data_IF_584049345889
#
_entry.id   IF_584049345889
#
_cell.length_a   1.000
_cell.length_b   1.000
_cell.length_c   1.000
_cell.angle_alpha   90.00
_cell.angle_beta   90.00
_cell.angle_gamma   90.00
#
_symmetry.space_group_name_H-M   'P 1'
#
loop_
_entity.id
_entity.type
_entity.pdbx_description
1 polymer ?
#
# COMPACT_ATOMS: atom_id res chain seq x y z
N UNK A 1 16.67 -10.84 -15.05
CA UNK A 1 16.09 -11.68 -16.37
C UNK A 1 14.81 -11.18 -17.08
N UNK A 2 13.39 -11.67 -15.76
CA UNK A 2 12.27 -11.85 -16.63
C UNK A 2 11.76 -10.46 -17.13
N UNK A 3 12.22 -9.16 -16.56
CA UNK A 3 11.92 -8.06 -16.82
C UNK A 3 12.64 -7.83 -18.06
N UNK A 4 13.69 -8.21 -18.22
CA UNK A 4 14.23 -7.73 -19.70
C UNK A 4 13.86 -8.45 -20.85
N UNK A 5 13.49 -9.58 -20.35
CA UNK A 5 12.63 -10.63 -21.53
C UNK A 5 10.97 -10.09 -22.16
N UNK A 6 10.18 -9.62 -20.22
CA UNK A 6 8.90 -9.12 -21.29
C UNK A 6 9.27 -7.60 -21.94
N UNK A 7 10.61 -6.62 -21.91
CA UNK A 7 10.71 -5.60 -22.21
C UNK A 7 11.13 -5.72 -23.86
N UNK A 8 12.12 -7.08 -23.96
CA UNK A 8 12.41 -7.10 -25.47
C UNK A 8 10.58 -7.98 -26.22
N UNK A 9 10.13 -8.97 -25.30
CA UNK A 9 9.04 -8.77 -26.58
C UNK A 9 7.73 -7.99 -26.20
N UNK A 10 7.88 -7.12 -25.96
CA UNK A 10 6.71 -6.15 -26.02
C UNK A 10 7.36 -5.19 -26.72
N UNK A 11 8.67 -4.85 -27.43
CA UNK A 11 9.26 -4.52 -28.68
C UNK A 11 9.22 -4.96 -29.20
N UNK A 12 9.57 -6.43 -29.35
CA UNK A 12 8.86 -7.50 -30.68
C UNK A 12 7.86 -6.81 -31.16
N UNK A 13 7.01 -7.21 -29.93
CA UNK A 13 5.36 -7.08 -30.44
C UNK A 13 4.88 -5.90 -30.89
N UNK A 14 5.11 -4.98 -30.59
CA UNK A 14 5.31 -3.74 -31.33
C UNK A 14 5.70 -3.81 -32.79
N UNK A 15 7.00 -4.06 -32.91
CA UNK A 15 7.73 -3.93 -34.18
C UNK A 15 6.47 -4.47 -35.31
N UNK A 16 6.24 -5.86 -34.90
CA UNK A 16 5.18 -6.92 -35.43
C UNK A 16 4.22 -5.95 -36.01
N UNK A 17 3.60 -4.97 -35.03
CA UNK A 17 2.06 -4.55 -35.07
C UNK A 17 2.90 -3.58 -36.29
N UNK A 18 3.59 -3.09 -36.02
CA UNK A 18 3.64 -1.57 -37.02
C UNK A 18 4.14 -2.31 -38.71
N UNK A 19 4.88 -3.24 -38.69
CA UNK A 19 4.88 -4.10 -40.20
C UNK A 19 3.69 -4.31 -40.43
N UNK A 20 2.79 -4.93 -39.80
CA UNK A 20 1.59 -5.49 -39.79
C UNK A 20 0.45 -4.11 -40.76
N UNK A 21 1.03 -3.21 -39.74
CA UNK A 21 -0.06 -1.72 -40.28
C UNK A 21 0.53 -1.34 -41.52
N UNK A 22 1.64 -1.42 -42.05
CA UNK A 22 2.34 -1.05 -43.00
C UNK A 22 2.13 -2.05 -44.13
N UNK A 23 2.19 -3.17 -44.21
CA UNK A 23 1.58 -3.98 -44.95
C UNK A 23 0.05 -4.33 -45.40
N UNK A 24 -1.10 -3.48 -43.96
CA UNK A 24 -2.43 -3.09 -44.50
C UNK A 24 -2.51 -2.16 -45.67
N UNK A 25 -1.65 -0.85 -45.29
CA UNK A 25 -1.82 0.84 -46.10
C UNK A 25 -1.07 -0.33 -47.53
N UNK A 26 -0.21 -0.82 -47.55
CA UNK A 26 0.11 -1.18 -49.00
C UNK A 26 -0.27 -2.32 -49.80
N UNK A 27 -1.89 -2.78 -48.69
CA UNK A 27 -2.74 -4.10 -49.72
C UNK A 27 -3.28 -2.94 -50.50
N UNK A 28 -2.70 -2.86 -51.65
CA UNK A 28 -3.43 -2.50 -52.98
C UNK A 28 -3.88 -3.68 -53.95
N UNK A 29 -5.19 -4.08 -53.38
CA UNK A 29 -5.50 -5.77 -54.25
C UNK A 29 -5.31 -7.27 -53.93
N UNK A 30 -3.94 -7.06 -53.77
CA UNK A 30 -3.64 -8.39 -53.36
C UNK A 30 -3.91 -8.76 -52.16
N UNK A 31 -4.76 -10.06 -52.59
CA UNK A 31 -5.07 -10.99 -50.92
C UNK A 31 -4.35 -11.58 -49.94
N UNK A 32 -2.65 -12.02 -50.91
CA UNK A 32 -1.63 -12.54 -49.82
C UNK A 32 -0.89 -11.38 -48.88
N UNK A 33 -1.32 -10.51 -49.04
CA UNK A 33 -0.74 -8.92 -48.16
C UNK A 33 -1.52 -9.04 -46.98
N UNK A 34 -2.90 -9.29 -47.29
CA UNK A 34 -4.12 -8.79 -46.18
C UNK A 34 -3.45 -10.36 -45.35
N UNK A 35 -3.23 -11.14 -45.63
CA UNK A 35 -3.09 -12.39 -44.89
C UNK A 35 -2.18 -12.65 -43.93
N UNK A 36 -1.14 -11.51 -44.13
CA UNK A 36 0.49 -11.40 -43.86
C UNK A 36 -0.03 -10.29 -43.01
N UNK A 37 -0.39 -9.25 -42.96
CA UNK A 37 -1.14 -8.26 -42.35
C UNK A 37 -1.88 -8.89 -41.08
N UNK A 38 -2.97 -9.40 -41.55
CA UNK A 38 -3.94 -10.00 -39.91
C UNK A 38 -2.62 -10.91 -39.12
N UNK A 39 -1.96 -11.76 -39.66
CA UNK A 39 -1.03 -12.95 -39.29
C UNK A 39 -0.16 -11.63 -38.24
N UNK A 40 0.72 -11.02 -38.95
CA UNK A 40 1.32 -9.79 -37.85
C UNK A 40 0.44 -9.07 -37.24
N UNK A 41 -0.29 -8.42 -37.66
CA UNK A 41 -1.25 -8.12 -36.00
C UNK A 41 -1.81 -8.99 -35.27
N UNK A 42 -2.15 -9.41 -35.49
CA UNK A 42 -2.45 -11.21 -34.42
C UNK A 42 -1.44 -11.65 -33.54
N UNK A 43 -0.37 -11.60 -34.20
CA UNK A 43 0.74 -12.37 -33.37
C UNK A 43 1.92 -11.44 -32.14
N UNK A 44 1.58 -9.72 -33.26
CA UNK A 44 2.19 -8.74 -32.59
C UNK A 44 1.42 -8.54 -31.19
N UNK A 45 0.26 -8.21 -31.19
CA UNK A 45 -1.09 -8.07 -30.03
C UNK A 45 -0.72 -8.88 -29.22
N UNK A 46 -0.79 -10.23 -29.43
CA UNK A 46 -0.55 -11.35 -28.60
C UNK A 46 0.75 -11.26 -27.26
N UNK A 47 1.51 -11.13 -28.44
CA UNK A 47 3.24 -10.88 -27.83
C UNK A 47 2.95 -9.64 -27.18
N UNK A 48 2.91 -8.57 -27.33
CA UNK A 48 2.32 -7.33 -26.67
C UNK A 48 1.59 -7.71 -25.23
N UNK A 49 0.22 -8.17 -25.35
CA UNK A 49 -0.51 -8.91 -24.33
C UNK A 49 0.37 -9.39 -23.37
N UNK A 50 0.64 -10.72 -23.69
CA UNK A 50 1.89 -11.59 -22.73
C UNK A 50 3.07 -10.76 -22.30
N UNK A 51 3.55 -9.76 -23.07
CA UNK A 51 4.85 -9.36 -22.12
C UNK A 51 4.19 -8.68 -21.33
N UNK A 52 3.28 -7.41 -21.14
CA UNK A 52 2.64 -6.84 -20.18
C UNK A 52 2.40 -7.50 -19.21
N UNK A 53 1.32 -8.94 -19.39
CA UNK A 53 0.79 -9.72 -18.53
C UNK A 53 2.33 -9.86 -17.35
N UNK A 54 3.38 -10.90 -17.91
CA UNK A 54 4.75 -11.02 -17.34
C UNK A 54 5.60 -9.69 -17.03
N UNK A 55 5.53 -8.39 -17.29
CA UNK A 55 5.83 -7.27 -16.72
C UNK A 55 5.28 -7.11 -15.10
N UNK A 56 4.04 -6.97 -15.46
CA UNK A 56 3.09 -6.68 -14.71
C UNK A 56 3.30 -7.68 -13.02
N UNK A 57 3.01 -9.19 -13.17
CA UNK A 57 3.58 -10.29 -12.51
C UNK A 57 5.00 -10.07 -12.22
N UNK A 58 5.95 -9.79 -12.28
CA UNK A 58 7.61 -9.58 -12.45
C UNK A 58 7.35 -7.87 -10.99
N UNK A 59 6.48 -7.05 -11.24
CA UNK A 59 6.42 -6.15 -10.77
C UNK A 59 5.62 -6.33 -9.45
N UNK A 60 4.78 -7.41 -9.58
CA UNK A 60 4.07 -8.02 -8.03
C UNK A 60 4.51 -8.26 -7.13
N UNK A 61 5.72 -8.86 -7.37
CA UNK A 61 7.19 -8.87 -6.39
C UNK A 61 8.28 -8.33 -6.11
N UNK A 62 7.86 -7.07 -6.48
CA UNK A 62 9.10 -5.93 -6.11
C UNK A 62 9.08 -5.35 -4.60
N UNK A 63 10.16 -5.11 -3.76
CA UNK A 63 9.97 -4.72 -2.67
C UNK A 63 9.15 -3.61 -2.14
N UNK A 64 9.24 -2.72 -3.13
CA UNK A 64 9.23 -1.12 -3.10
C UNK A 64 7.11 -1.47 -3.11
N UNK A 65 6.60 -2.26 -4.26
CA UNK A 65 5.00 -2.50 -4.27
C UNK A 65 4.47 -2.85 -3.19
N UNK A 66 5.16 -4.28 -2.26
CA UNK A 66 5.31 -4.87 -1.18
C UNK A 66 5.32 -3.89 -0.01
N UNK A 67 6.32 -2.71 0.10
CA UNK A 67 6.44 -1.94 0.84
C UNK A 67 4.79 -0.91 1.20
N UNK A 68 3.92 0.02 -0.17
CA UNK A 68 3.29 0.59 -0.67
C UNK A 68 2.29 -0.33 0.42
N UNK A 69 1.80 -1.42 0.07
CA UNK A 69 0.90 -2.02 0.34
C UNK A 69 0.49 -2.34 1.93
N UNK A 70 1.45 -2.74 2.77
CA UNK A 70 2.03 -2.41 3.81
C UNK A 70 1.59 -1.12 4.61
N UNK A 71 1.90 -0.36 3.78
CA UNK A 71 1.75 1.46 4.60
C UNK A 71 0.13 1.51 4.24
N UNK A 72 -0.34 1.20 2.70
CA UNK A 72 -1.55 1.19 2.38
C UNK A 72 -2.89 0.35 3.43
N UNK A 73 -1.98 -0.84 4.10
CA UNK A 73 -3.21 -1.66 5.09
C UNK A 73 -2.83 -0.39 6.93
N UNK A 74 -1.69 -0.14 6.66
CA UNK A 74 -1.45 0.34 8.00
C UNK A 74 -2.09 1.69 8.13
N UNK A 75 -2.82 2.72 7.50
CA UNK A 75 -3.11 3.71 6.96
C UNK A 75 -4.54 3.29 7.61
N UNK A 76 -5.25 2.28 6.60
CA UNK A 76 -6.48 1.50 7.11
C UNK A 76 -6.53 1.22 8.58
N UNK A 77 -5.29 0.81 9.47
CA UNK A 77 -5.62 0.03 10.74
C UNK A 77 -5.31 0.81 11.94
N UNK A 78 -5.39 2.64 11.33
CA UNK A 78 -4.80 3.64 12.06
C UNK A 78 -3.57 3.33 12.50
N UNK A 79 -2.74 3.22 11.69
CA UNK A 79 -0.95 2.57 11.93
C UNK A 79 -0.36 1.88 12.74
N UNK A 80 -1.36 0.80 13.28
CA UNK A 80 -1.06 0.04 13.71
C UNK A 80 -1.15 -1.39 13.09
N UNK A 81 -0.36 -2.69 13.36
CA UNK A 81 -0.54 -3.59 12.44
C UNK A 81 -0.23 -4.86 13.57
N UNK A 82 -0.75 -6.00 13.07
CA UNK A 82 -0.43 -7.40 13.66
C UNK A 82 0.46 -8.16 12.45
N UNK A 83 0.93 -9.13 12.63
CA UNK A 83 2.01 -9.75 11.86
C UNK A 83 1.21 -10.68 10.89
N UNK A 84 0.20 -11.45 11.61
CA UNK A 84 -1.19 -11.94 11.27
C UNK A 84 -1.91 -10.92 10.12
N UNK A 85 -1.71 -9.98 10.21
CA UNK A 85 -2.73 -8.94 8.94
C UNK A 85 -1.74 -8.70 8.04
N UNK A 86 -0.55 -8.76 8.19
CA UNK A 86 0.14 -8.69 7.33
C UNK A 86 0.48 -9.75 6.30
N UNK A 87 0.33 -10.77 7.05
CA UNK A 87 0.50 -12.46 6.24
C UNK A 87 -0.81 -12.47 5.66
N UNK A 88 -2.12 -11.86 6.35
CA UNK A 88 -3.67 -11.80 5.55
C UNK A 88 -3.41 -11.17 4.29
N UNK A 89 -3.20 -9.95 4.35
CA UNK A 89 -3.20 -9.07 3.10
C UNK A 89 -2.00 -9.76 2.14
N UNK A 90 -1.18 -10.09 2.51
CA UNK A 90 0.11 -10.36 1.31
C UNK A 90 -0.22 -11.80 1.09
N UNK A 91 -0.46 -12.74 1.58
CA UNK A 91 -0.85 -14.11 1.70
C UNK A 91 0.51 -15.11 0.99
N UNK A 92 0.47 -15.20 -0.08
CA UNK A 92 2.05 -16.42 -0.70
C UNK A 92 2.97 -15.66 -0.39
N UNK A 93 2.78 -14.20 -0.70
CA UNK A 93 3.76 -13.12 -0.52
C UNK A 93 4.59 -12.90 0.87
N UNK A 94 4.21 -13.82 2.18
CA UNK A 94 4.53 -13.05 3.02
C UNK A 94 5.98 -13.54 3.55
N UNK A 95 6.55 -13.96 2.66
CA UNK A 95 7.89 -14.33 3.14
C UNK A 95 8.79 -13.56 2.46
N UNK A 96 8.45 -12.42 1.23
CA UNK A 96 8.98 -11.24 1.03
C UNK A 96 8.52 -9.87 1.88
N UNK A 97 8.09 -10.48 2.58
CA UNK A 97 7.38 -9.03 4.30
C UNK A 97 8.61 -8.76 5.01
N UNK A 98 9.31 -10.05 5.36
CA UNK A 98 10.11 -9.53 6.67
C UNK A 98 11.24 -8.84 6.14
N UNK A 99 12.19 -9.19 5.06
CA UNK A 99 12.83 -7.98 4.59
C UNK A 99 12.47 -6.33 4.15
N UNK A 100 11.16 -6.84 3.54
CA UNK A 100 10.55 -5.37 3.22
C UNK A 100 10.52 -4.40 4.64
N UNK A 101 9.76 -5.45 5.41
CA UNK A 101 9.61 -4.30 6.97
C UNK A 101 10.91 -4.15 7.34
N UNK A 102 11.71 -5.08 7.21
CA UNK A 102 13.27 -4.49 7.98
C UNK A 102 13.52 -3.49 7.57
N UNK A 103 13.71 -3.10 6.48
CA UNK A 103 13.91 -1.92 5.81
C UNK A 103 13.23 -0.91 5.97
N UNK A 104 12.32 -1.05 6.67
CA UNK A 104 11.17 -0.30 6.76
C UNK A 104 11.12 0.54 8.23
N UNK A 105 11.64 -0.63 8.79
CA UNK A 105 12.15 -0.10 10.55
C UNK A 105 13.50 0.24 10.51
N UNK A 106 14.33 0.15 9.31
CA UNK A 106 15.73 0.61 9.25
C UNK A 106 15.57 2.59 8.86
N UNK A 107 14.64 2.76 7.73
CA UNK A 107 14.19 4.25 7.57
C UNK A 107 13.94 4.56 8.61
N UNK A 108 13.50 3.86 9.42
CA UNK A 108 12.27 4.95 10.65
C UNK A 108 11.01 5.21 10.85
N UNK A 109 10.20 4.26 9.25
CA UNK A 109 9.11 4.85 8.81
C UNK A 109 7.93 3.54 9.93
N UNK A 110 8.40 2.41 10.61
CA UNK A 110 7.74 1.73 11.95
C UNK A 110 8.85 1.03 12.05
N UNK A 111 8.03 0.54 13.85
CA UNK A 111 8.90 0.37 14.46
C UNK A 111 8.23 -1.40 15.13
N UNK A 112 8.93 -2.10 15.42
CA UNK A 112 8.12 -3.49 15.94
C UNK A 112 7.96 -3.67 16.87
N UNK A 113 7.10 -3.88 17.57
CA UNK A 113 6.39 -3.95 19.13
C UNK A 113 6.10 -5.48 19.32
N UNK A 114 6.56 -6.23 20.68
CA UNK A 114 6.01 -7.60 21.01
C UNK A 114 5.12 -6.91 21.69
N UNK A 115 3.67 -7.53 21.84
CA UNK A 115 2.58 -7.41 22.68
C UNK A 115 2.28 -8.69 22.79
N UNK A 116 1.86 -9.10 23.79
CA UNK A 116 1.15 -10.67 24.31
C UNK A 116 1.56 -11.72 23.51
N UNK A 117 3.17 -11.65 23.05
CA UNK A 117 3.64 -13.19 22.29
C UNK A 117 3.38 -12.62 20.64
N UNK A 118 3.09 -11.41 20.83
CA UNK A 118 2.30 -11.45 19.00
C UNK A 118 3.43 -10.42 18.61
N UNK A 119 4.11 -10.42 17.66
CA UNK A 119 5.05 -9.38 16.55
C UNK A 119 3.50 -8.11 15.95
N UNK A 120 3.88 -7.22 16.43
CA UNK A 120 2.87 -5.83 15.74
C UNK A 120 3.87 -4.76 14.92
N UNK A 121 3.69 -4.21 14.40
CA UNK A 121 4.20 -3.17 13.74
C UNK A 121 3.45 -1.90 14.27
N UNK A 122 4.13 -0.52 14.08
CA UNK A 122 3.83 0.35 14.83
C UNK A 122 4.21 1.53 13.86
N UNK A 123 2.89 2.50 13.20
CA UNK A 123 3.70 3.57 12.35
C UNK A 123 3.39 4.87 12.89
N UNK A 124 4.35 5.74 13.83
CA UNK A 124 3.86 6.29 14.72
C UNK A 124 3.69 7.83 13.77
N UNK A 125 3.74 7.87 12.11
CA UNK A 125 3.66 8.72 11.37
C UNK A 125 2.08 8.81 10.52
N UNK A 126 1.73 7.54 10.64
CA UNK A 126 -0.02 6.92 10.14
C UNK A 126 -0.56 6.92 11.21
N UNK A 127 -0.69 7.41 12.72
CA UNK A 127 -1.80 7.37 13.40
C UNK A 127 -2.14 8.33 14.01
N UNK A 128 -3.62 8.02 13.99
CA UNK A 128 -4.29 9.45 13.80
C UNK A 128 -3.97 10.13 14.76
N UNK A 129 -3.37 11.38 15.10
CA UNK A 129 -3.66 12.58 15.70
C UNK A 129 -4.48 12.93 16.69
N UNK A 130 -5.52 12.47 17.24
CA UNK A 130 -6.34 13.09 18.24
C UNK A 130 -5.56 14.28 19.44
N UNK A 131 -6.22 15.56 18.90
CA UNK A 131 -6.76 16.93 19.62
C UNK A 131 -7.11 16.52 20.55
N UNK A 132 -6.61 16.40 21.91
CA UNK A 132 -7.88 16.35 23.30
C UNK A 132 -7.04 17.57 23.90
N UNK A 133 -8.60 17.88 24.52
CA UNK A 133 -8.31 19.41 25.33
C UNK A 133 -7.69 18.61 27.02
N UNK A 134 -6.87 19.25 27.45
CA UNK A 134 -6.25 18.19 28.98
C UNK A 134 -6.37 19.92 29.45
N UNK A 135 -6.31 19.69 31.29
CA UNK A 135 -6.39 20.55 31.90
C UNK A 135 -5.18 20.21 32.44
N UNK A 136 -4.69 21.68 32.54
CA UNK A 136 -3.07 21.57 32.91
C UNK A 136 -2.96 21.53 34.61
N UNK A 137 -3.43 21.57 35.21
CA UNK A 137 -3.50 21.16 36.65
C UNK A 137 -3.78 19.72 36.91
N UNK A 138 -5.34 19.41 36.83
CA UNK A 138 -5.90 18.02 37.16
C UNK A 138 -5.30 17.20 35.94
N UNK A 139 -5.15 17.37 34.74
CA UNK A 139 -4.49 16.41 33.96
C UNK A 139 -6.34 15.61 33.29
N UNK A 140 -7.26 16.00 33.69
CA UNK A 140 -8.55 15.83 33.23
C UNK A 140 -8.70 16.20 31.48
N UNK A 141 -9.27 14.95 31.01
CA UNK A 141 -9.57 14.96 29.50
C UNK A 141 -11.00 15.83 29.16
N UNK A 142 -11.76 16.17 28.44
CA UNK A 142 -12.18 16.68 27.89
C UNK A 142 -12.80 16.87 26.44
N UNK A 143 -14.21 16.39 26.19
CA UNK A 143 -13.89 16.51 24.44
C UNK A 143 -13.66 18.04 23.59
N UNK A 144 -13.01 17.49 22.74
CA UNK A 144 -13.33 18.64 21.66
C UNK A 144 -14.72 19.40 21.56
N UNK A 145 -15.75 19.04 21.40
CA UNK A 145 -16.64 19.92 21.23
C UNK A 145 -17.73 20.41 22.81
N UNK A 146 -16.67 20.01 24.00
CA UNK A 146 -17.30 20.83 25.17
C UNK A 146 -16.81 22.37 24.68
N UNK A 147 -17.57 23.72 25.09
CA UNK A 147 -17.71 24.99 25.04
C UNK A 147 -17.04 25.50 25.94
N UNK A 148 -16.99 24.90 27.14
CA UNK A 148 -16.50 24.80 28.72
C UNK A 148 -14.79 25.43 28.16
N UNK A 149 -14.27 26.89 29.08
CA UNK A 149 -12.73 26.96 28.91
C UNK A 149 -11.81 26.29 30.41
N UNK A 150 -12.97 25.62 30.83
CA UNK A 150 -12.83 25.69 32.48
C UNK A 150 -12.83 24.21 33.06
N UNK A 151 -12.17 23.60 33.73
CA UNK A 151 -12.14 22.41 34.13
C UNK A 151 -12.81 22.20 34.66
N UNK A 152 -13.89 21.18 34.74
CA UNK A 152 -15.18 20.30 35.82
C UNK A 152 -15.12 20.34 36.96
N UNK A 153 -13.13 19.53 37.16
CA UNK A 153 -12.96 19.20 37.88
C UNK A 153 -12.24 20.01 39.12
N UNK A 154 -11.56 20.73 38.58
CA UNK A 154 -10.78 21.99 39.39
C UNK A 154 -10.46 23.55 39.05
N UNK A 155 -11.15 24.06 37.86
CA UNK A 155 -11.79 24.97 37.47
C UNK A 155 -10.49 25.61 37.05
N UNK A 156 -9.25 24.74 36.65
CA UNK A 156 -8.21 25.42 36.19
C UNK A 156 -7.90 25.38 34.22
N UNK A 157 -7.67 26.23 33.18
CA UNK A 157 -7.88 26.53 32.09
C UNK A 157 -7.71 25.01 31.43
N UNK A 158 -8.31 24.62 30.23
CA UNK A 158 -8.23 23.51 29.33
C UNK A 158 -7.26 23.83 28.42
N UNK A 159 -6.18 23.34 28.39
CA UNK A 159 -5.24 23.07 27.09
C UNK A 159 -5.49 21.50 25.91
N UNK A 160 -5.46 22.53 24.83
CA UNK A 160 -5.69 21.64 22.94
C UNK A 160 -4.59 20.69 22.62
N UNK A 161 -4.11 19.61 23.77
CA UNK A 161 -2.69 18.97 23.17
C UNK A 161 -2.67 17.79 22.51
N UNK A 162 -1.37 17.75 21.01
CA UNK A 162 -1.70 16.55 20.80
C UNK A 162 -1.08 15.43 20.76
N UNK A 163 -1.91 14.40 21.08
CA UNK A 163 -1.75 12.94 21.91
C UNK A 163 -1.67 12.05 20.11
N UNK A 164 -0.78 11.17 19.65
CA UNK A 164 -0.60 10.14 19.25
C UNK A 164 -1.67 8.90 19.88
N UNK A 165 -3.15 8.54 19.03
CA UNK A 165 -3.85 7.69 19.79
C UNK A 165 -2.99 6.27 19.62
N UNK A 166 -2.12 6.12 20.53
CA UNK A 166 -1.48 4.87 21.02
C UNK A 166 -2.87 3.74 21.55
N UNK A 167 -3.26 3.08 20.73
CA UNK A 167 -4.47 1.88 20.84
C UNK A 167 -3.75 0.93 21.67
N UNK A 168 -3.79 1.13 22.98
CA UNK A 168 -4.74 0.40 23.82
C UNK A 168 -6.29 0.60 24.47
N UNK A 169 -6.69 0.33 22.84
CA UNK A 169 -7.98 0.05 23.12
C UNK A 169 -9.10 -0.95 23.68
N UNK A 170 -8.08 -1.98 24.65
CA UNK A 170 -8.80 -2.59 26.00
C UNK A 170 -9.09 -1.77 26.93
N UNK A 171 -8.30 -0.72 27.28
CA UNK A 171 -8.34 -0.76 29.15
C UNK A 171 -9.36 0.56 28.91
N UNK A 172 -10.37 1.49 27.98
CA UNK A 172 -11.17 2.23 28.19
C UNK A 172 -12.47 1.33 28.55
N UNK A 173 -13.29 0.30 27.98
CA UNK A 173 -14.63 0.26 28.26
C UNK A 173 -14.56 -0.66 29.17
N UNK A 174 -13.83 -0.91 30.38
CA UNK A 174 -14.17 -1.52 31.57
C UNK A 174 -15.11 -0.69 32.44
N UNK A 175 -16.68 -1.16 31.71
CA UNK A 175 -17.99 -0.97 31.99
C UNK A 175 -17.92 -1.83 33.22
N UNK A 176 -17.33 -2.26 34.32
CA UNK A 176 -17.56 -2.99 35.23
C UNK A 176 -19.31 -3.11 35.66
N UNK A 177 -20.03 -3.61 35.64
CA UNK A 177 -21.25 -3.37 36.17
C UNK A 177 -21.32 -4.04 37.58
#
# INVERSE_FOLDING_TARGET
MKRLFAMMLVGLGVLLVALGLLFIVGAAGKASRLVVATAGLAVGSVAIAAGVILHRRADRETPDRIANEILELARQRDGELSWSDVAAALGPRTNLAEPVVDELVRRGNCKRTDREGKRFLVFDGLQPRLMIRRCKFCKTEAPIGDPREQCSNCGGPLETVRQARGASRSDLYGMDG
#
